data_IF_537468066174
#
_entry.id   IF_537468066174
#
_cell.length_a   1.000
_cell.length_b   1.000
_cell.length_c   1.000
_cell.angle_alpha   90.00
_cell.angle_beta   90.00
_cell.angle_gamma   90.00
#
_symmetry.space_group_name_H-M   'P 1'
#
loop_
_entity.id
_entity.type
_entity.pdbx_description
1 polymer ?
#
# COMPACT_ATOMS: atom_id res chain seq x y z
N UNK A 1 5.01 -63.66 25.03
CA UNK A 1 4.12 -64.47 23.73
C UNK A 1 3.62 -63.49 22.62
N UNK A 2 4.07 -64.14 21.88
CA UNK A 2 4.05 -63.64 20.46
C UNK A 2 4.74 -62.85 19.64
N UNK A 3 6.04 -63.47 19.35
CA UNK A 3 6.83 -62.57 18.26
C UNK A 3 5.97 -62.74 16.91
N UNK A 4 6.51 -62.88 15.63
CA UNK A 4 7.37 -61.31 15.00
C UNK A 4 7.10 -61.10 13.45
N UNK A 5 8.11 -60.22 13.01
CA UNK A 5 8.31 -60.10 11.74
C UNK A 5 7.55 -59.25 10.35
N UNK A 6 7.63 -58.05 10.08
CA UNK A 6 8.59 -57.93 9.31
C UNK A 6 8.23 -58.15 7.94
N UNK A 7 8.11 -57.79 7.10
CA UNK A 7 8.17 -57.82 5.62
C UNK A 7 8.67 -56.36 4.77
N UNK A 8 10.04 -56.06 4.18
CA UNK A 8 10.50 -55.27 2.85
C UNK A 8 10.06 -56.46 1.54
N UNK A 9 10.06 -54.98 0.62
CA UNK A 9 10.33 -56.02 -0.98
C UNK A 9 10.02 -54.64 -1.64
N UNK A 10 10.31 -54.03 -2.68
CA UNK A 10 11.28 -54.08 -3.88
C UNK A 10 10.95 -53.71 -5.31
N UNK A 11 11.05 -53.01 -5.83
CA UNK A 11 10.93 -53.20 -7.42
C UNK A 11 9.59 -53.15 -7.90
N UNK A 12 9.10 -52.16 -9.09
CA UNK A 12 10.13 -52.23 -10.55
C UNK A 12 9.71 -51.30 -11.02
N UNK A 13 10.51 -50.91 -12.19
CA UNK A 13 10.39 -49.98 -13.81
C UNK A 13 9.31 -50.04 -14.62
N UNK A 14 8.58 -49.73 -15.15
CA UNK A 14 8.52 -49.86 -16.43
C UNK A 14 8.01 -48.80 -17.65
N UNK A 15 8.70 -48.37 -18.86
CA UNK A 15 9.08 -47.89 -19.66
C UNK A 15 7.89 -47.41 -20.74
N UNK A 16 7.90 -46.24 -21.08
CA UNK A 16 6.57 -46.75 -22.44
C UNK A 16 6.20 -45.21 -23.30
N UNK A 17 6.54 -43.81 -23.60
CA UNK A 17 6.56 -44.12 -24.87
C UNK A 17 5.05 -43.07 -25.70
N UNK A 18 5.92 -42.04 -25.90
CA UNK A 18 5.64 -41.26 -27.69
C UNK A 18 4.03 -41.53 -27.56
N UNK A 19 3.13 -39.94 -28.13
CA UNK A 19 2.79 -39.70 -29.00
C UNK A 19 2.21 -38.48 -30.21
N UNK A 20 3.17 -37.40 -30.72
CA UNK A 20 2.52 -36.55 -31.09
C UNK A 20 1.38 -36.16 -31.99
N UNK A 21 0.59 -35.38 -31.95
CA UNK A 21 -0.23 -34.82 -32.58
C UNK A 21 -0.61 -33.44 -32.92
N UNK A 22 -0.05 -33.12 -33.76
CA UNK A 22 -0.99 -31.41 -34.45
C UNK A 22 -1.50 -31.69 -35.33
N UNK A 23 -2.63 -30.71 -35.27
CA UNK A 23 -3.49 -30.98 -36.56
C UNK A 23 -3.90 -29.00 -36.87
N UNK A 24 -3.29 -29.15 -37.96
CA UNK A 24 -4.07 -27.68 -38.59
C UNK A 24 -4.35 -28.16 -40.43
N UNK A 25 -4.97 -27.96 -41.03
CA UNK A 25 -4.59 -27.38 -42.65
C UNK A 25 -5.75 -26.08 -42.94
N UNK A 26 -5.49 -25.23 -43.29
CA UNK A 26 -4.92 -24.96 -44.56
C UNK A 26 -5.58 -25.11 -45.61
N UNK A 27 -6.88 -24.02 -46.66
CA UNK A 27 -6.19 -22.89 -47.54
C UNK A 27 -7.58 -22.62 -48.32
N UNK A 28 -7.71 -20.94 -48.33
CA UNK A 28 -6.99 -19.97 -49.02
C UNK A 28 -8.44 -19.35 -50.61
N UNK A 29 -7.99 -18.38 -51.09
CA UNK A 29 -8.57 -17.64 -51.71
C UNK A 29 -8.96 -16.17 -51.66
N UNK A 30 -8.02 -15.13 -53.11
CA UNK A 30 -8.03 -14.70 -53.02
C UNK A 30 -8.52 -13.81 -54.24
N UNK A 31 -8.61 -12.08 -54.10
CA UNK A 31 -8.98 -10.97 -54.77
C UNK A 31 -10.31 -10.48 -55.31
N UNK A 32 -10.26 -8.95 -55.51
CA UNK A 32 -11.55 -8.19 -55.92
C UNK A 32 -11.19 -7.19 -55.65
N UNK A 33 -10.35 -6.66 -57.17
CA UNK A 33 -10.12 -5.02 -57.00
C UNK A 33 -11.70 -4.44 -57.53
N UNK A 34 -11.58 -3.21 -57.72
CA UNK A 34 -12.38 -1.79 -58.32
C UNK A 34 -13.53 -1.09 -57.19
N UNK A 35 -12.61 -0.27 -56.73
CA UNK A 35 -13.82 1.43 -56.60
C UNK A 35 -13.62 2.32 -57.77
N UNK A 36 -13.91 3.10 -58.66
CA UNK A 36 -14.30 4.16 -59.20
C UNK A 36 -14.52 5.35 -58.67
N UNK A 37 -13.61 6.59 -58.31
CA UNK A 37 -13.85 7.77 -58.76
C UNK A 37 -14.57 8.54 -57.65
N UNK A 38 -14.47 9.98 -57.05
CA UNK A 38 -14.70 11.14 -57.52
C UNK A 38 -15.79 11.78 -56.02
N UNK A 39 -14.49 12.89 -55.08
CA UNK A 39 -14.80 14.09 -54.80
C UNK A 39 -15.42 13.91 -53.31
N UNK A 40 -15.41 14.10 -52.72
CA UNK A 40 -15.65 15.80 -52.15
C UNK A 40 -14.95 16.39 -50.57
N UNK A 41 -14.09 16.77 -50.34
CA UNK A 41 -13.37 16.64 -48.88
C UNK A 41 -14.21 18.13 -48.44
N UNK A 42 -15.45 18.12 -47.72
CA UNK A 42 -16.24 18.96 -47.60
C UNK A 42 -16.10 19.22 -45.69
N UNK A 43 -15.28 20.68 -46.29
CA UNK A 43 -15.05 21.66 -45.09
C UNK A 43 -14.61 23.03 -45.46
N UNK A 44 -15.69 23.91 -45.55
CA UNK A 44 -15.42 25.14 -45.66
C UNK A 44 -15.97 25.95 -44.77
N UNK A 45 -14.95 26.91 -44.65
CA UNK A 45 -14.48 28.09 -43.00
C UNK A 45 -15.72 28.75 -43.64
N UNK A 46 -16.75 29.55 -42.64
CA UNK A 46 -17.22 30.53 -42.91
C UNK A 46 -16.66 31.66 -43.13
N UNK A 47 -17.03 32.40 -44.61
CA UNK A 47 -16.33 33.88 -44.77
C UNK A 47 -17.23 34.33 -44.41
N UNK A 48 -16.98 35.72 -43.60
CA UNK A 48 -17.79 36.87 -42.92
C UNK A 48 -18.37 37.86 -44.28
N UNK A 49 -19.64 38.09 -44.13
CA UNK A 49 -20.00 39.05 -45.21
C UNK A 49 -19.80 40.02 -45.75
N UNK A 50 -19.10 40.82 -46.39
CA UNK A 50 -18.89 42.14 -46.62
C UNK A 50 -20.29 42.86 -46.49
N UNK A 51 -19.87 44.17 -45.36
CA UNK A 51 -20.27 45.42 -45.23
C UNK A 51 -19.90 45.71 -43.81
N UNK A 52 -18.83 46.18 -43.29
CA UNK A 52 -18.63 46.82 -42.15
C UNK A 52 -18.47 48.36 -42.03
N UNK A 53 -19.27 49.37 -41.37
CA UNK A 53 -18.90 50.49 -41.85
C UNK A 53 -17.99 50.97 -40.38
N UNK A 54 -17.25 52.05 -41.05
CA UNK A 54 -15.63 52.32 -40.33
C UNK A 54 -15.59 52.85 -39.02
N UNK A 55 -15.21 51.94 -37.76
CA UNK A 55 -15.04 52.33 -36.72
C UNK A 55 -14.03 53.32 -35.91
N UNK A 56 -13.90 53.86 -35.51
CA UNK A 56 -13.31 55.39 -35.09
C UNK A 56 -12.25 54.84 -34.44
N UNK A 57 -10.69 55.62 -34.56
CA UNK A 57 -9.35 55.63 -33.61
C UNK A 57 -9.76 55.61 -32.26
N UNK A 58 -9.38 54.44 -31.37
CA UNK A 58 -9.39 55.63 -30.03
C UNK A 58 -7.82 55.82 -29.64
N UNK A 59 -7.98 56.72 -28.39
CA UNK A 59 -6.72 57.25 -28.14
C UNK A 59 -5.49 56.57 -27.20
N UNK A 60 -4.73 56.39 -27.62
CA UNK A 60 -2.91 55.92 -27.02
C UNK A 60 -3.42 55.72 -25.43
N UNK A 61 -2.99 54.52 -24.88
CA UNK A 61 -2.48 54.76 -23.37
C UNK A 61 -1.54 55.33 -23.03
N UNK A 62 -1.38 55.33 -22.06
CA UNK A 62 -0.02 55.81 -21.27
C UNK A 62 0.75 54.84 -21.24
N UNK A 63 2.38 55.11 -21.09
CA UNK A 63 3.69 54.15 -20.89
C UNK A 63 3.93 54.15 -19.45
N UNK A 64 3.59 53.20 -18.82
CA UNK A 64 3.76 52.66 -16.91
C UNK A 64 5.29 52.26 -17.40
N UNK A 65 6.34 52.64 -16.59
CA UNK A 65 7.80 52.23 -16.38
C UNK A 65 8.04 50.48 -15.71
N UNK A 66 8.71 49.97 -16.58
CA UNK A 66 8.90 48.59 -15.79
C UNK A 66 9.61 48.10 -14.47
N UNK A 67 9.19 47.65 -13.48
CA UNK A 67 9.85 46.96 -12.28
C UNK A 67 10.57 45.50 -12.91
N UNK A 68 11.80 46.00 -13.08
CA UNK A 68 12.57 44.77 -13.19
C UNK A 68 12.56 43.20 -12.23
N UNK A 69 11.45 42.56 -12.59
CA UNK A 69 11.95 41.75 -11.77
C UNK A 69 13.35 40.51 -11.81
N UNK A 70 14.05 39.90 -10.79
CA UNK A 70 14.96 38.98 -11.06
C UNK A 70 14.66 37.90 -11.49
N UNK A 71 14.77 37.43 -12.74
CA UNK A 71 14.92 36.06 -13.25
C UNK A 71 15.41 34.80 -12.10
N UNK A 72 14.58 34.15 -12.04
CA UNK A 72 14.39 32.46 -11.04
C UNK A 72 15.17 31.67 -12.18
N UNK A 73 15.82 30.68 -12.23
CA UNK A 73 16.27 29.73 -12.81
C UNK A 73 15.10 28.65 -12.66
N UNK A 74 14.93 28.09 -14.14
CA UNK A 74 14.16 26.58 -14.51
C UNK A 74 14.15 25.70 -13.27
N UNK A 75 12.97 25.23 -12.76
CA UNK A 75 12.71 24.02 -11.99
C UNK A 75 12.30 22.95 -12.85
N UNK A 76 12.77 21.90 -12.61
CA UNK A 76 12.37 20.40 -13.03
C UNK A 76 11.15 19.86 -13.09
N UNK A 77 10.15 19.18 -14.01
CA UNK A 77 9.06 19.34 -14.21
C UNK A 77 7.76 18.31 -13.75
N UNK A 78 6.68 19.29 -13.70
CA UNK A 78 5.68 19.69 -12.92
C UNK A 78 5.14 18.11 -11.92
N UNK A 79 5.18 18.67 -10.80
CA UNK A 79 4.14 18.27 -9.92
C UNK A 79 2.89 19.24 -9.66
N UNK A 80 1.65 19.26 -10.19
CA UNK A 80 0.71 19.71 -10.31
C UNK A 80 0.31 20.43 -8.76
N UNK A 81 0.55 21.55 -8.52
CA UNK A 81 0.15 22.36 -7.64
C UNK A 81 -1.11 22.97 -7.76
N UNK A 82 -2.27 23.13 -6.94
CA UNK A 82 -3.83 23.31 -7.20
C UNK A 82 -3.93 23.82 -6.15
N UNK A 83 -4.92 24.82 -5.81
CA UNK A 83 -5.22 25.92 -5.15
C UNK A 83 -6.13 25.06 -3.98
N UNK A 84 -5.62 25.20 -3.11
CA UNK A 84 -6.11 24.91 -1.65
C UNK A 84 -6.82 25.90 -1.18
N UNK A 85 -8.33 25.41 -1.59
CA UNK A 85 -9.78 25.82 -1.03
C UNK A 85 -9.92 24.89 0.49
N UNK A 86 -9.55 26.00 1.53
CA UNK A 86 -9.56 25.38 2.79
C UNK A 86 -10.73 25.17 3.51
N UNK A 87 -10.57 23.38 3.56
CA UNK A 87 -12.03 22.71 3.92
C UNK A 87 -12.71 21.82 3.04
N UNK A 88 -12.04 21.76 1.44
CA UNK A 88 -12.70 20.85 1.16
C UNK A 88 -11.36 20.32 0.25
N UNK A 89 -11.16 18.86 0.81
CA UNK A 89 -10.09 17.78 -0.09
C UNK A 89 -10.81 17.10 -0.84
N UNK A 90 -10.33 17.60 -2.12
CA UNK A 90 -10.52 16.38 -3.13
C UNK A 90 -9.74 15.18 -3.52
N UNK A 91 -8.90 14.81 -2.71
CA UNK A 91 -7.94 14.03 -2.59
C UNK A 91 -7.40 13.23 -1.03
N UNK A 92 -7.29 12.14 -1.22
CA UNK A 92 -6.35 11.17 -0.03
C UNK A 92 -5.36 11.00 -0.42
N UNK A 93 -3.97 10.88 0.97
CA UNK A 93 -2.97 11.02 0.64
C UNK A 93 -2.72 9.58 1.05
N UNK A 94 -2.34 8.52 0.43
CA UNK A 94 -1.72 7.01 0.35
C UNK A 94 -0.13 6.86 0.32
N UNK A 95 -0.22 5.93 0.97
CA UNK A 95 1.48 5.29 0.90
C UNK A 95 1.26 4.00 0.85
N UNK A 96 2.55 2.92 0.35
CA UNK A 96 2.63 1.41 0.26
C UNK A 96 3.44 0.81 1.30
N UNK A 97 3.26 0.08 1.85
CA UNK A 97 4.13 -0.98 2.69
C UNK A 97 4.28 -2.30 2.37
N UNK A 98 5.38 -3.05 1.61
CA UNK A 98 5.38 -3.82 1.43
C UNK A 98 5.75 -5.35 2.75
N UNK A 99 4.77 -5.85 2.85
CA UNK A 99 4.77 -7.09 4.01
C UNK A 99 5.01 -8.24 3.58
N UNK A 100 4.54 -8.65 2.09
CA UNK A 100 4.71 -9.79 1.29
C UNK A 100 6.63 -10.41 1.24
N UNK A 101 6.70 -11.72 1.58
CA UNK A 101 8.01 -12.23 1.82
C UNK A 101 8.25 -12.40 0.34
N UNK A 102 7.91 -12.17 -0.49
CA UNK A 102 8.04 -12.49 -2.15
C UNK A 102 10.26 -12.37 -2.14
N UNK A 103 10.50 -13.12 -3.31
CA UNK A 103 12.19 -13.35 -3.40
C UNK A 103 12.49 -12.53 -5.03
N UNK A 104 11.23 -12.02 -5.50
CA UNK A 104 11.41 -10.57 -6.32
C UNK A 104 10.94 -9.52 -6.49
N UNK A 105 11.30 -8.13 -6.42
CA UNK A 105 11.04 -7.11 -6.47
C UNK A 105 9.30 -6.85 -7.43
N UNK A 106 8.86 -5.88 -6.77
CA UNK A 106 7.40 -5.62 -7.24
C UNK A 106 7.49 -3.87 -7.72
N UNK A 107 6.58 -3.49 -8.48
CA UNK A 107 6.05 -2.24 -8.82
C UNK A 107 4.92 -2.09 -8.59
N UNK A 108 4.66 -1.01 -7.62
CA UNK A 108 3.13 -0.51 -7.18
C UNK A 108 2.58 0.94 -7.32
N UNK A 109 1.91 0.39 -8.18
CA UNK A 109 0.55 1.76 -8.74
C UNK A 109 -0.62 1.63 -8.18
N UNK A 110 -1.25 3.24 -7.94
CA UNK A 110 -2.42 3.46 -8.30
C UNK A 110 -3.36 4.05 -9.18
N UNK A 111 -3.81 3.32 -10.19
CA UNK A 111 -4.07 3.62 -11.61
C UNK A 111 -3.08 3.65 -12.72
N UNK A 112 -2.66 4.52 -13.03
CA UNK A 112 -1.84 5.00 -13.72
C UNK A 112 0.22 5.32 -12.70
N UNK A 113 -0.77 6.15 -11.60
CA UNK A 113 0.28 6.88 -11.11
C UNK A 113 1.17 5.52 -9.94
N UNK A 114 2.59 5.43 -10.67
CA UNK A 114 3.69 4.88 -9.95
C UNK A 114 4.07 5.11 -8.64
N UNK A 115 4.55 4.48 -7.50
CA UNK A 115 4.75 4.46 -6.41
C UNK A 115 6.38 4.09 -5.95
N UNK A 116 6.60 3.26 -6.44
CA UNK A 116 7.76 2.31 -6.81
C UNK A 116 7.72 1.41 -7.60
N UNK A 117 8.89 1.44 -8.66
CA UNK A 117 9.47 0.17 -9.63
C UNK A 117 10.14 -1.08 -9.49
N UNK A 118 10.62 -0.97 -8.10
CA UNK A 118 11.52 -1.82 -7.55
C UNK A 118 11.08 -2.11 -6.04
N UNK A 119 10.20 -1.79 -5.38
CA UNK A 119 9.70 -2.53 -4.20
C UNK A 119 9.97 -3.51 -3.71
N UNK A 120 10.24 -4.08 -2.05
CA UNK A 120 10.61 -5.31 -1.85
C UNK A 120 10.40 -5.42 -0.23
N UNK A 121 10.41 -6.36 0.35
CA UNK A 121 10.26 -6.69 1.50
C UNK A 121 10.41 -5.88 2.39
N UNK A 122 9.82 -5.08 3.40
CA UNK A 122 10.10 -3.82 4.08
C UNK A 122 10.07 -2.32 3.39
N UNK A 123 9.86 -2.22 2.04
CA UNK A 123 9.84 -1.49 1.73
C UNK A 123 8.64 0.13 1.95
N UNK A 124 8.69 0.53 2.08
CA UNK A 124 7.67 2.00 2.64
C UNK A 124 7.44 3.24 1.89
N UNK A 125 6.62 3.57 1.10
CA UNK A 125 7.23 4.32 0.01
C UNK A 125 6.86 6.25 0.63
N UNK A 126 6.70 7.28 0.16
CA UNK A 126 6.45 8.59 0.07
C UNK A 126 4.86 8.41 -0.12
N UNK A 127 3.75 9.29 0.64
CA UNK A 127 3.29 9.48 0.13
C UNK A 127 2.47 10.47 -0.81
N UNK A 128 1.73 9.88 -1.75
CA UNK A 128 1.21 10.08 -2.91
C UNK A 128 -0.27 10.86 -2.69
N UNK A 129 -0.93 11.46 -3.68
CA UNK A 129 -1.95 11.97 -3.66
C UNK A 129 -3.51 11.06 -4.53
N UNK A 130 -4.47 10.74 -4.24
CA UNK A 130 -5.22 9.92 -4.40
C UNK A 130 -6.75 10.47 -4.85
N UNK A 131 -7.19 10.76 -5.65
CA UNK A 131 -8.33 11.65 -5.81
C UNK A 131 -9.78 10.71 -5.13
N UNK A 132 -10.53 11.37 -4.59
CA UNK A 132 -11.95 10.62 -3.96
C UNK A 132 -12.20 9.72 -5.06
N UNK A 133 -12.62 8.49 -4.73
CA UNK A 133 -13.52 7.83 -5.39
C UNK A 133 -12.60 6.09 -5.09
N UNK A 134 -13.12 5.51 -6.51
CA UNK A 134 -12.84 4.05 -6.46
C UNK A 134 -11.54 4.16 -7.35
N UNK A 135 -10.32 3.62 -7.37
CA UNK A 135 -9.18 3.67 -7.78
C UNK A 135 -8.39 2.47 -7.91
N UNK A 136 -8.19 1.71 -9.01
CA UNK A 136 -7.16 0.52 -9.09
C UNK A 136 -6.12 0.68 -8.48
N UNK A 137 -5.66 -0.57 -7.35
CA UNK A 137 -4.37 -0.87 -7.24
C UNK A 137 -4.04 -1.60 -7.49
N UNK A 138 -2.73 -1.62 -8.43
CA UNK A 138 -1.93 -3.09 -9.14
C UNK A 138 -0.93 -2.56 -8.52
N UNK A 139 -0.67 -4.19 -8.00
CA UNK A 139 0.67 -4.50 -7.93
C UNK A 139 1.57 -5.90 -8.84
N UNK A 140 2.23 -5.72 -9.47
CA UNK A 140 2.94 -6.46 -10.77
C UNK A 140 4.47 -6.85 -10.48
N UNK A 141 4.91 -7.38 -10.90
CA UNK A 141 6.45 -8.12 -11.00
C UNK A 141 7.04 -6.61 -11.65
N UNK A 142 8.54 -6.26 -11.14
CA UNK A 142 9.07 -5.93 -11.43
C UNK A 142 9.97 -5.85 -13.10
N UNK A 143 10.50 -6.86 -13.08
CA UNK A 143 11.09 -7.22 -14.21
C UNK A 143 10.20 -7.75 -15.04
N UNK A 144 9.10 -8.37 -15.21
CA UNK A 144 8.20 -8.66 -15.94
C UNK A 144 6.72 -8.00 -15.76
N UNK A 145 6.98 -6.73 -16.54
CA UNK A 145 5.53 -5.93 -16.61
C UNK A 145 4.64 -6.23 -17.28
N UNK A 146 4.22 -7.29 -17.73
CA UNK A 146 3.18 -7.92 -18.39
C UNK A 146 2.17 -8.85 -16.98
N UNK A 147 3.24 -9.35 -15.68
CA UNK A 147 3.27 -10.26 -14.81
C UNK A 147 2.10 -9.51 -13.38
N UNK A 148 0.84 -9.41 -13.58
CA UNK A 148 0.00 -8.98 -12.55
C UNK A 148 0.12 -10.00 -11.92
N UNK A 149 -0.14 -9.71 -10.44
CA UNK A 149 0.43 -10.33 -9.45
C UNK A 149 -0.67 -9.53 -8.65
N UNK A 150 -1.35 -8.50 -8.21
CA UNK A 150 -2.84 -8.46 -7.67
C UNK A 150 -3.17 -7.23 -8.34
N UNK A 151 -4.18 -7.29 -8.83
CA UNK A 151 -5.67 -5.85 -9.43
C UNK A 151 -6.62 -6.01 -9.02
N UNK A 152 -7.20 -4.29 -7.94
CA UNK A 152 -8.44 -4.77 -7.35
C UNK A 152 -8.59 -3.37 -7.15
N UNK A 153 -10.03 -2.90 -6.87
CA UNK A 153 -10.70 -1.57 -6.69
C UNK A 153 -10.78 -1.36 -5.40
N UNK A 154 -10.30 0.33 -4.92
CA UNK A 154 -10.07 0.49 -3.78
C UNK A 154 -11.18 1.76 -3.36
N UNK A 155 -11.54 2.22 -2.12
CA UNK A 155 -12.48 3.52 -1.76
C UNK A 155 -11.36 4.34 -1.16
N UNK A 156 -10.92 5.82 -1.62
CA UNK A 156 -10.25 6.80 -1.51
C UNK A 156 -11.58 7.73 -0.71
N UNK A 157 -10.98 8.58 -0.03
CA UNK A 157 -11.66 9.15 0.67
C UNK A 157 -10.78 10.73 1.06
N UNK A 158 -11.78 11.64 0.69
CA UNK A 158 -10.71 13.13 0.46
C UNK A 158 -10.75 13.39 1.78
N UNK A 159 -9.37 13.70 2.00
CA UNK A 159 -8.90 13.85 3.75
C UNK A 159 -8.88 12.89 4.25
N UNK A 160 -8.97 11.45 3.96
CA UNK A 160 -8.16 10.74 4.47
C UNK A 160 -6.41 10.41 4.31
N UNK A 161 -6.29 9.81 5.33
CA UNK A 161 -4.71 9.10 5.03
C UNK A 161 -4.72 7.72 4.82
N UNK A 162 -3.88 6.94 4.10
CA UNK A 162 -3.98 5.35 4.03
C UNK A 162 -2.73 4.53 3.84
N UNK A 163 -2.61 3.80 4.31
CA UNK A 163 -1.63 2.85 4.06
C UNK A 163 -2.33 1.70 3.33
N UNK A 164 -1.11 1.36 1.76
CA UNK A 164 -2.19 -0.18 1.51
C UNK A 164 -0.73 -0.85 1.71
N UNK A 165 -1.09 -1.86 2.38
CA UNK A 165 -0.11 -2.85 2.63
C UNK A 165 0.16 -4.42 1.66
N UNK A 166 1.07 -3.97 1.07
CA UNK A 166 1.12 -5.91 0.14
C UNK A 166 1.93 -6.86 0.92
N UNK A 167 0.80 -7.45 1.10
CA UNK A 167 0.43 -9.06 1.71
C UNK A 167 0.67 -10.78 0.90
N UNK A 168 1.31 -11.55 1.68
CA UNK A 168 1.04 -12.61 0.88
C UNK A 168 -0.22 -13.30 1.19
N UNK A 169 -0.89 -13.66 -0.03
CA UNK A 169 -1.96 -14.45 -0.09
C UNK A 169 -2.05 -15.90 0.78
N UNK A 170 -3.01 -16.41 2.08
CA UNK A 170 -2.90 -17.48 2.24
C UNK A 170 -3.31 -18.71 1.10
N UNK A 171 -4.12 -18.13 0.00
CA UNK A 171 -4.17 -19.33 -0.84
C UNK A 171 -3.08 -19.45 -2.20
N UNK A 172 -1.65 -18.71 -2.11
CA UNK A 172 -0.95 -18.54 -2.74
C UNK A 172 -1.04 -16.86 -3.71
N UNK A 173 0.50 -16.27 -4.34
CA UNK A 173 0.22 -15.03 -4.88
C UNK A 173 0.22 -14.18 -3.61
N UNK A 174 -0.53 -12.66 -3.91
CA UNK A 174 -0.38 -11.66 -3.37
C UNK A 174 -1.30 -10.88 -3.25
N UNK A 175 -1.99 -10.44 -2.15
CA UNK A 175 -3.14 -9.16 -1.84
C UNK A 175 -2.92 -8.01 -1.29
N UNK A 176 -3.86 -7.11 -1.44
CA UNK A 176 -3.18 -5.73 -0.66
C UNK A 176 -4.40 -5.44 0.35
N UNK A 177 -3.78 -4.85 1.68
CA UNK A 177 -4.54 -4.50 2.44
C UNK A 177 -4.68 -3.05 2.92
N UNK A 178 -6.04 -2.49 2.43
CA UNK A 178 -6.21 -1.16 2.68
C UNK A 178 -6.01 -0.86 4.40
N UNK A 179 -5.90 0.31 4.81
CA UNK A 179 -5.48 0.62 6.41
C UNK A 179 -5.45 1.81 6.48
N UNK A 180 -6.60 2.55 7.06
CA UNK A 180 -7.06 4.34 7.31
C UNK A 180 -5.82 4.47 8.19
N UNK A 181 -5.15 5.72 8.02
CA UNK A 181 -4.75 6.42 8.97
C UNK A 181 -5.17 7.43 9.82
N UNK A 182 -6.30 7.00 9.63
CA UNK A 182 -7.30 7.43 10.71
C UNK A 182 -7.11 7.56 12.40
N UNK A 183 -6.14 8.26 12.91
CA UNK A 183 -5.38 8.29 14.27
C UNK A 183 -7.04 8.56 15.25
N UNK A 184 -6.46 8.68 16.51
CA UNK A 184 -7.55 9.00 17.69
C UNK A 184 -8.22 10.40 17.58
N UNK A 185 -9.42 11.26 17.66
CA UNK A 185 -9.20 12.35 17.61
C UNK A 185 -9.88 13.09 18.97
N UNK A 186 -9.59 14.07 19.53
CA UNK A 186 -9.23 14.78 21.16
C UNK A 186 -8.87 14.46 21.86
N UNK A 187 -7.43 14.28 22.17
CA UNK A 187 -6.92 13.50 22.44
C UNK A 187 -6.64 14.67 23.59
N UNK A 188 -6.52 14.75 24.85
CA UNK A 188 -5.87 14.71 26.52
C UNK A 188 -4.27 15.16 25.90
N UNK A 189 -3.92 16.44 26.55
CA UNK A 189 -2.65 17.28 26.45
C UNK A 189 -1.86 15.86 26.84
N UNK A 190 -0.55 16.21 25.89
CA UNK A 190 0.58 15.24 26.47
C UNK A 190 0.26 13.81 26.26
N UNK A 191 -0.77 13.06 25.29
CA UNK A 191 -1.01 11.64 25.34
C UNK A 191 -1.20 11.95 22.86
N UNK A 192 -0.86 10.87 22.69
CA UNK A 192 -0.95 10.05 21.14
C UNK A 192 -1.97 9.15 21.32
N UNK A 193 -1.99 8.28 20.60
CA UNK A 193 -2.36 6.83 20.12
C UNK A 193 -1.56 6.04 19.27
N UNK A 194 -1.34 4.51 19.48
CA UNK A 194 -0.87 3.43 19.18
C UNK A 194 -1.93 2.28 19.20
N UNK A 195 -1.61 1.91 18.31
CA UNK A 195 -1.82 0.38 17.36
C UNK A 195 -0.88 -0.18 16.56
N UNK A 196 -1.53 -1.73 16.42
CA UNK A 196 -0.57 -2.90 15.80
C UNK A 196 -1.48 -3.34 14.97
N UNK A 197 -0.97 -3.60 13.81
CA UNK A 197 -1.71 -4.83 12.59
C UNK A 197 -0.63 -5.86 12.49
N UNK A 198 -1.07 -6.89 12.83
CA UNK A 198 -0.17 -7.87 11.83
C UNK A 198 -0.37 -8.38 10.06
N UNK A 199 0.27 -7.97 9.46
CA UNK A 199 0.94 -8.43 8.76
C UNK A 199 2.01 -8.90 7.96
N UNK A 200 1.88 -10.11 9.34
CA UNK A 200 3.38 -10.90 8.71
C UNK A 200 2.83 -12.27 7.69
N UNK A 201 2.47 -13.11 8.33
CA UNK A 201 1.98 -14.52 7.39
C UNK A 201 1.08 -14.98 7.64
N UNK A 202 0.50 -15.56 6.68
CA UNK A 202 -0.60 -16.75 7.67
C UNK A 202 -0.94 -17.89 8.54
N UNK A 203 -1.64 -17.11 9.46
CA UNK A 203 -1.81 -17.94 10.82
C UNK A 203 -0.97 -17.22 11.39
N UNK A 204 -0.27 -16.85 11.33
CA UNK A 204 0.27 -15.86 12.34
C UNK A 204 -0.32 -15.45 13.54
N UNK A 205 -0.20 -15.13 14.61
CA UNK A 205 -0.91 -14.49 15.72
C UNK A 205 0.20 -13.83 17.16
N UNK A 206 -0.13 -12.55 17.27
CA UNK A 206 0.61 -12.20 18.21
C UNK A 206 0.27 -11.68 19.62
N UNK A 207 0.90 -11.45 20.47
CA UNK A 207 0.34 -10.86 21.44
C UNK A 207 1.52 -9.45 21.79
N UNK A 208 1.07 -8.15 21.92
CA UNK A 208 1.93 -7.05 22.03
C UNK A 208 2.07 -6.85 23.65
N UNK A 209 3.09 -6.58 24.50
CA UNK A 209 2.91 -6.53 25.36
C UNK A 209 3.79 -5.21 26.23
N UNK A 210 3.60 -4.63 27.10
CA UNK A 210 4.87 -3.34 27.63
C UNK A 210 5.40 -4.14 28.81
N UNK A 211 6.97 -4.17 29.00
CA UNK A 211 7.74 -4.58 30.13
C UNK A 211 7.25 -4.14 31.66
N UNK A 212 6.51 -5.05 32.71
CA UNK A 212 5.54 -4.17 33.86
C UNK A 212 4.77 -3.92 34.08
N UNK A 213 4.28 -3.69 32.99
CA UNK A 213 2.65 -3.26 32.41
C UNK A 213 1.89 -4.37 32.02
N UNK A 214 2.00 -5.38 31.39
CA UNK A 214 1.44 -6.92 30.98
C UNK A 214 1.05 -6.64 29.46
N UNK A 215 -0.02 -7.28 28.97
CA UNK A 215 -0.60 -6.94 27.58
C UNK A 215 -1.46 -6.26 27.24
N UNK A 216 -1.02 -5.35 25.70
CA UNK A 216 -1.71 -4.21 25.69
C UNK A 216 -2.07 -4.59 24.45
N UNK A 217 -2.11 -5.59 23.57
CA UNK A 217 -2.88 -6.26 22.81
C UNK A 217 -2.59 -7.32 22.55
N UNK A 218 -4.12 -8.00 22.15
CA UNK A 218 -4.08 -9.78 22.37
C UNK A 218 -4.63 -10.25 21.09
N UNK A 219 -3.97 -11.46 20.96
CA UNK A 219 -3.94 -12.02 19.88
C UNK A 219 -4.24 -11.44 18.72
N UNK A 220 -3.43 -10.96 17.82
CA UNK A 220 -4.03 -9.99 17.10
C UNK A 220 -3.23 -10.97 15.82
N UNK A 221 -4.24 -11.70 15.30
CA UNK A 221 -4.03 -11.95 14.10
C UNK A 221 -3.72 -11.70 13.06
N UNK A 222 -3.33 -12.93 11.82
CA UNK A 222 -2.88 -12.04 10.40
C UNK A 222 -4.21 -11.25 9.74
N UNK A 223 -3.40 -10.41 9.37
CA UNK A 223 -4.34 -9.28 8.31
C UNK A 223 -5.29 -8.71 9.60
N UNK A 224 -5.26 -8.70 10.87
CA UNK A 224 -5.83 -7.94 11.56
C UNK A 224 -5.26 -6.15 11.74
N UNK A 225 -6.25 -5.14 12.53
CA UNK A 225 -5.38 -4.09 12.78
C UNK A 225 -6.26 -3.77 14.00
N UNK A 226 -5.74 -3.51 15.03
CA UNK A 226 -6.27 -3.43 16.34
C UNK A 226 -6.86 -1.72 16.30
N UNK A 227 -7.89 -1.96 17.08
CA UNK A 227 -8.51 -0.44 17.52
C UNK A 227 -6.65 0.44 18.15
N UNK A 228 -7.09 1.34 18.01
CA UNK A 228 -5.89 2.57 18.60
C UNK A 228 -6.33 2.61 20.10
N UNK A 229 -5.06 2.57 21.22
CA UNK A 229 -5.46 3.03 22.39
C UNK A 229 -4.54 4.33 22.33
N UNK A 230 -4.77 4.95 23.76
CA UNK A 230 -4.40 6.14 24.22
C UNK A 230 -3.09 5.79 24.75
N UNK A 231 -2.22 6.81 24.56
CA UNK A 231 -0.75 6.43 25.30
C UNK A 231 -0.44 7.74 25.59
N UNK A 232 -0.05 8.01 26.68
CA UNK A 232 0.87 9.00 27.14
C UNK A 232 2.12 9.37 26.50
N UNK A 233 2.88 10.64 25.80
CA UNK A 233 3.59 11.03 25.06
C UNK A 233 5.21 10.18 26.01
N UNK A 234 6.18 9.78 24.81
CA UNK A 234 6.91 8.88 25.95
C UNK A 234 7.87 7.92 24.85
N UNK A 235 8.68 7.10 25.55
CA UNK A 235 9.09 6.32 24.72
C UNK A 235 8.52 4.81 25.53
N UNK A 236 8.88 3.91 24.72
CA UNK A 236 7.99 2.44 25.08
C UNK A 236 8.69 1.82 24.18
N UNK A 237 8.75 0.42 25.18
CA UNK A 237 9.76 -1.02 24.87
C UNK A 237 8.41 -1.97 24.55
N UNK A 238 7.56 -1.89 23.17
CA UNK A 238 6.87 -3.18 23.15
C UNK A 238 7.47 -4.28 23.05
N UNK A 239 7.18 -5.63 23.51
CA UNK A 239 7.80 -7.33 22.80
C UNK A 239 6.43 -7.74 22.33
N UNK A 240 6.57 -7.67 21.38
CA UNK A 240 5.97 -9.41 20.84
C UNK A 240 6.30 -10.15 21.52
N UNK A 241 5.37 -11.38 21.68
CA UNK A 241 5.17 -12.36 21.53
C UNK A 241 4.21 -13.48 21.59
N UNK A 242 4.36 -15.12 21.54
CA UNK A 242 3.79 -15.91 20.86
C UNK A 242 2.17 -16.01 22.09
N UNK A 243 0.98 -16.50 21.20
CA UNK A 243 -0.05 -16.67 21.82
C UNK A 243 0.11 -17.94 22.84
N UNK A 244 0.13 -17.60 24.38
CA UNK A 244 0.45 -18.51 25.47
C UNK A 244 -1.29 -18.68 25.63
N UNK A 245 -1.64 -20.11 25.77
CA UNK A 245 -2.90 -20.61 25.95
C UNK A 245 -3.90 -20.70 27.12
N UNK A 246 -2.95 -19.64 28.08
CA UNK A 246 -3.51 -19.76 29.47
C UNK A 246 -3.69 -18.13 29.88
N UNK A 247 -3.11 -17.31 29.23
CA UNK A 247 -2.95 -15.89 29.50
C UNK A 247 -4.32 -15.40 30.51
N UNK A 248 -3.97 -14.59 31.15
CA UNK A 248 -4.68 -13.81 32.08
C UNK A 248 -5.51 -12.46 31.40
N UNK A 249 -7.06 -12.33 31.22
CA UNK A 249 -7.87 -11.73 29.98
C UNK A 249 -7.67 -9.92 30.89
N UNK A 250 -6.39 -10.15 31.66
CA UNK A 250 -6.56 -8.31 31.88
C UNK A 250 -5.45 -7.77 30.28
N UNK A 251 -5.99 -7.02 29.37
CA UNK A 251 -5.71 -6.32 28.99
C UNK A 251 -5.86 -4.54 28.75
N UNK A 252 -4.29 -3.99 29.04
CA UNK A 252 -4.55 -2.59 29.37
C UNK A 252 -4.95 -1.66 28.10
N UNK A 253 -6.07 -0.91 28.70
CA UNK A 253 -6.66 0.40 27.80
C UNK A 253 -6.30 1.63 27.37
N UNK A 254 -5.40 1.88 28.63
CA UNK A 254 -4.34 3.45 28.29
C UNK A 254 -3.18 2.61 28.19
N UNK A 255 -2.21 3.13 27.68
CA UNK A 255 -0.70 2.79 27.61
C UNK A 255 0.05 4.09 28.10
N UNK A 256 0.54 4.05 29.70
CA UNK A 256 1.57 4.99 30.65
C UNK A 256 2.63 4.48 30.78
N UNK A 257 3.88 4.84 31.22
CA UNK A 257 5.06 4.86 31.34
C UNK A 257 5.38 4.48 33.12
N UNK A 258 4.59 4.56 33.43
CA UNK A 258 4.14 4.34 35.19
C UNK A 258 3.42 3.96 36.01
N UNK A 259 2.35 3.01 34.85
CA UNK A 259 2.00 1.57 35.29
C UNK A 259 2.74 0.67 35.43
N UNK A 260 3.31 0.42 36.71
CA UNK A 260 4.31 -0.15 37.42
C UNK A 260 3.04 -1.55 37.94
N UNK A 261 2.47 -2.24 36.80
CA UNK A 261 1.86 -3.67 37.05
C UNK A 261 2.63 -4.65 37.58
N UNK A 262 2.27 -5.70 38.43
CA UNK A 262 2.72 -6.82 38.40
C UNK A 262 2.70 -7.33 37.28
N UNK A 263 3.15 -6.96 36.45
CA UNK A 263 3.25 -7.97 35.36
C UNK A 263 4.68 -8.45 35.19
N UNK A 264 4.36 -10.03 34.95
CA UNK A 264 5.02 -10.72 34.45
C UNK A 264 6.05 -10.15 33.25
N UNK A 265 7.23 -10.25 33.32
CA UNK A 265 8.22 -9.93 32.51
C UNK A 265 8.42 -11.24 31.21
N UNK A 266 7.83 -11.00 29.82
CA UNK A 266 7.43 -11.90 28.85
C UNK A 266 9.36 -12.60 29.04
N UNK A 267 9.76 -13.87 29.24
CA UNK A 267 11.27 -14.46 29.68
C UNK A 267 12.01 -14.37 28.21
N UNK A 268 11.48 -14.18 26.94
CA UNK A 268 12.18 -14.04 25.70
C UNK A 268 10.62 -13.38 24.44
N UNK A 269 10.78 -12.19 24.39
CA UNK A 269 10.43 -11.79 23.61
C UNK A 269 10.61 -11.98 22.11
N UNK A 270 10.21 -12.31 20.85
CA UNK A 270 9.96 -12.69 19.73
C UNK A 270 10.84 -11.66 19.02
N UNK A 271 10.12 -10.25 19.50
CA UNK A 271 10.91 -8.86 18.72
C UNK A 271 10.70 -7.73 20.09
N UNK A 272 11.81 -7.33 20.10
CA UNK A 272 11.43 -5.81 21.21
C UNK A 272 11.11 -4.59 19.47
N UNK A 273 10.00 -3.66 20.48
CA UNK A 273 9.71 -2.94 19.25
C UNK A 273 9.94 -1.53 20.26
N UNK A 274 11.03 -0.56 19.79
CA UNK A 274 11.04 0.87 20.66
C UNK A 274 10.12 1.97 19.63
N UNK A 275 9.41 2.43 20.45
CA UNK A 275 8.08 3.10 20.02
C UNK A 275 8.07 4.66 20.10
N UNK A 276 8.20 5.94 20.22
CA UNK A 276 8.23 7.04 20.44
C UNK A 276 7.48 7.52 20.06
N UNK A 277 6.35 7.82 21.23
CA UNK A 277 4.80 8.11 21.32
C UNK A 277 4.84 9.87 21.37
N UNK A 278 4.51 10.79 20.12
CA UNK A 278 4.48 12.34 20.54
C UNK A 278 2.75 12.83 20.55
N UNK A 279 3.05 13.96 21.52
CA UNK A 279 1.48 14.24 21.59
C UNK A 279 0.82 14.66 20.42
N UNK A 280 -0.60 14.25 20.24
CA UNK A 280 -0.99 15.15 19.19
C UNK A 280 -1.23 13.94 17.99
N UNK A 281 -0.24 13.09 18.01
CA UNK A 281 0.32 11.82 17.04
C UNK A 281 -0.31 10.72 17.09
N UNK A 282 -0.35 9.90 15.78
CA UNK A 282 -0.99 8.52 15.69
C UNK A 282 -0.07 7.81 15.51
N UNK A 283 0.08 6.43 15.93
CA UNK A 283 0.70 5.32 15.37
C UNK A 283 0.40 4.45 15.31
N UNK A 284 1.15 3.63 13.91
CA UNK A 284 0.87 2.11 13.65
C UNK A 284 2.31 0.92 13.80
N UNK A 285 2.26 0.10 14.27
CA UNK A 285 3.21 -0.88 14.68
C UNK A 285 3.06 -1.82 13.24
N UNK A 286 3.54 -1.90 12.23
CA UNK A 286 3.00 -3.10 11.68
C UNK A 286 3.82 -4.41 11.88
N UNK A 287 3.65 -5.23 11.64
CA UNK A 287 4.36 -6.94 12.11
C UNK A 287 4.77 -7.07 10.71
N UNK A 288 5.49 -7.87 10.16
CA UNK A 288 5.90 -8.07 8.97
C UNK A 288 6.87 -9.45 8.83
N UNK A 289 7.06 -10.39 8.09
CA UNK A 289 7.89 -10.92 8.03
C UNK A 289 7.32 -12.40 8.55
N UNK A 290 8.14 -13.32 9.12
CA UNK A 290 8.25 -14.85 9.36
C UNK A 290 9.32 -15.32 10.26
N UNK A 291 8.87 -16.42 10.90
CA UNK A 291 10.50 -16.84 12.06
C UNK A 291 11.11 -17.53 11.53
N UNK A 292 11.29 -17.68 10.11
CA UNK A 292 11.92 -19.04 9.75
C UNK A 292 12.47 -18.64 8.12
N UNK A 293 12.48 -17.74 7.43
CA UNK A 293 13.24 -17.08 6.22
C UNK A 293 14.17 -15.92 6.61
N UNK A 294 14.68 -15.44 5.21
CA UNK A 294 15.62 -14.27 5.66
C UNK A 294 14.55 -13.03 5.66
N UNK A 295 13.24 -13.04 5.62
CA UNK A 295 12.55 -12.45 6.18
C UNK A 295 11.89 -12.09 7.18
N UNK A 296 13.37 -12.62 8.05
CA UNK A 296 12.16 -12.47 9.93
C UNK A 296 11.45 -11.86 10.55
N UNK A 297 11.02 -11.81 11.38
CA UNK A 297 10.26 -10.88 11.96
C UNK A 297 10.71 -9.61 12.22
N UNK A 298 9.58 -8.38 11.85
CA UNK A 298 9.99 -6.99 12.24
C UNK A 298 8.84 -6.41 12.11
N UNK A 299 9.56 -4.96 12.75
CA UNK A 299 7.94 -4.37 13.08
C UNK A 299 8.83 -2.83 12.14
N UNK A 300 7.77 -2.59 11.49
CA UNK A 300 7.69 -1.05 10.88
C UNK A 300 6.73 -0.41 11.47
N UNK A 301 6.80 0.61 12.21
CA UNK A 301 6.40 1.96 12.70
C UNK A 301 6.42 2.89 11.83
N UNK A 302 4.93 3.08 11.45
CA UNK A 302 4.67 4.43 11.07
C UNK A 302 3.27 5.58 11.63
N UNK A 303 4.21 6.88 11.39
CA UNK A 303 3.22 8.07 11.29
C UNK A 303 1.90 7.82 11.10
N UNK A 304 0.67 7.97 11.54
CA UNK A 304 -0.95 7.29 10.87
C UNK A 304 -1.34 9.00 10.52
#
# INVERSE_FOLDING_TARGET
METPAQSQGTGQTMNGQIANGQAAPAAGGSAGAGSPGGGDYGIALPIAPPDSAPVAPLPSTPTFPTPTLPTPSLPSPDYPMFPNVPGVSSFSETRFLVAAANSFPVRLSVDSSVYDTNARFGTVTGRGFVSDGFHTVTVRRADDLRAILFQKSFPFRAGEKTTLIVIDSGQGGMDVTQVSDTGCRSLPAGSGCYRVANMSYDGSVYNVTLPGSGVIFRGVAYNTVTSFKQAMCGSYLFDVTGVACCASPREISVIASAAAGSGAVSPNPLLSVSVEIQSGKSYTTYLIGNSWSEYSLRAVTLEA
#
